data_IF_156133238579
#
_entry.id   IF_156133238579
#
_cell.length_a   1.000
_cell.length_b   1.000
_cell.length_c   1.000
_cell.angle_alpha   90.00
_cell.angle_beta   90.00
_cell.angle_gamma   90.00
#
_symmetry.space_group_name_H-M   'P 1'
#
loop_
_entity.id
_entity.type
_entity.pdbx_description
1 polymer ?
#
# COMPACT_ATOMS: atom_id res chain seq x y z
N UNK A 1 -23.38 32.42 12.27
CA UNK A 1 -23.98 31.38 11.18
C UNK A 1 -22.88 31.75 10.37
N UNK A 2 -22.05 31.13 9.86
CA UNK A 2 -21.11 31.00 8.66
C UNK A 2 -22.12 30.15 7.68
N UNK A 3 -22.34 31.28 6.84
CA UNK A 3 -22.65 30.77 5.43
C UNK A 3 -21.26 30.14 4.65
N UNK A 4 -21.39 29.06 4.29
CA UNK A 4 -20.56 27.91 4.11
C UNK A 4 -20.66 27.78 2.60
N UNK A 5 -19.38 28.38 2.07
CA UNK A 5 -19.56 28.28 0.64
C UNK A 5 -19.52 27.53 -0.15
N UNK A 6 -20.71 26.51 -0.76
CA UNK A 6 -20.37 25.54 -1.38
C UNK A 6 -19.98 25.31 -2.45
N UNK A 7 -19.54 26.11 -3.03
CA UNK A 7 -18.05 26.79 -4.20
C UNK A 7 -16.70 26.61 -3.75
N UNK A 8 -16.74 26.78 -2.31
CA UNK A 8 -15.41 26.73 -1.26
C UNK A 8 -14.77 25.38 -1.57
N UNK A 9 -15.80 24.36 -0.85
CA UNK A 9 -15.95 23.14 -0.73
C UNK A 9 -15.84 21.83 -1.66
N UNK A 10 -16.39 22.36 -2.99
CA UNK A 10 -16.37 22.16 -3.96
C UNK A 10 -15.01 21.58 -4.46
N UNK A 11 -14.21 23.11 -4.24
CA UNK A 11 -12.82 23.31 -4.97
C UNK A 11 -11.67 22.42 -4.16
N UNK A 12 -11.93 22.37 -2.81
CA UNK A 12 -11.26 21.28 -2.16
C UNK A 12 -11.26 20.21 -2.12
N UNK A 13 -12.19 19.66 -2.36
CA UNK A 13 -12.99 18.08 -2.51
C UNK A 13 -12.15 17.81 -4.06
N UNK A 14 -11.96 18.88 -4.78
CA UNK A 14 -11.77 18.46 -6.78
C UNK A 14 -10.08 18.32 -6.43
N UNK A 15 -9.25 19.14 -5.09
CA UNK A 15 -7.87 19.28 -5.26
C UNK A 15 -7.76 17.92 -4.39
N UNK A 16 -8.46 18.02 -3.26
CA UNK A 16 -7.81 16.07 -2.84
C UNK A 16 -7.92 15.25 -3.67
N UNK A 17 -8.95 15.12 -4.63
CA UNK A 17 -8.82 13.74 -5.28
C UNK A 17 -8.11 14.21 -6.72
N UNK A 18 -7.97 15.33 -7.18
CA UNK A 18 -6.27 15.50 -7.82
C UNK A 18 -5.18 14.84 -7.60
N UNK A 19 -5.10 14.95 -6.36
CA UNK A 19 -3.78 14.50 -5.53
C UNK A 19 -3.72 13.33 -4.86
N UNK A 20 -5.15 12.22 -5.53
CA UNK A 20 -5.18 10.91 -5.29
C UNK A 20 -4.52 10.19 -6.42
N UNK A 21 -4.08 11.21 -7.73
CA UNK A 21 -4.12 10.53 -8.75
C UNK A 21 -2.68 10.55 -8.99
N UNK A 22 -1.30 10.60 -8.37
CA UNK A 22 0.23 10.74 -8.51
C UNK A 22 1.08 9.34 -8.04
N UNK A 23 0.09 8.57 -7.28
CA UNK A 23 0.50 7.22 -6.69
C UNK A 23 0.32 6.60 -7.93
N UNK A 24 -0.36 6.52 -8.92
CA UNK A 24 -0.48 5.56 -9.98
C UNK A 24 1.01 5.94 -11.00
N UNK A 25 1.90 5.26 -10.87
CA UNK A 25 2.94 4.75 -12.29
C UNK A 25 2.16 4.88 -13.62
N UNK A 26 2.21 5.79 -14.54
CA UNK A 26 1.69 6.06 -15.85
C UNK A 26 1.83 4.92 -16.43
N UNK A 27 1.05 3.78 -16.07
CA UNK A 27 0.90 2.44 -16.58
C UNK A 27 -0.34 2.74 -18.10
N UNK A 28 -0.28 2.60 -19.21
CA UNK A 28 -1.34 2.38 -19.91
C UNK A 28 -2.18 1.21 -19.83
N UNK A 29 -3.31 1.77 -19.34
CA UNK A 29 -4.53 0.89 -19.01
C UNK A 29 -5.33 0.74 -20.24
N UNK A 30 -5.87 -0.71 -20.39
CA UNK A 30 -6.82 -0.66 -21.44
C UNK A 30 -7.55 0.28 -21.21
N UNK A 31 -8.66 0.34 -22.12
CA UNK A 31 -10.25 1.33 -22.29
C UNK A 31 -10.84 0.83 -21.14
N UNK A 32 -11.31 -0.64 -21.32
CA UNK A 32 -12.24 -1.26 -20.10
C UNK A 32 -11.67 -0.97 -19.29
N UNK A 33 -10.71 -1.02 -18.72
CA UNK A 33 -10.03 -0.80 -17.11
C UNK A 33 -10.64 0.32 -16.59
N UNK A 34 -10.22 1.77 -17.16
CA UNK A 34 -10.21 2.82 -17.01
C UNK A 34 -12.14 3.02 -17.48
N UNK A 35 -12.60 2.40 -17.99
CA UNK A 35 -14.49 2.36 -17.67
C UNK A 35 -15.04 1.53 -16.58
N UNK A 36 -14.15 0.81 -16.66
CA UNK A 36 -14.46 0.26 -14.99
C UNK A 36 -13.70 0.52 -13.53
N UNK A 37 -12.89 1.71 -13.76
CA UNK A 37 -12.27 2.54 -12.21
C UNK A 37 -13.48 3.18 -12.66
N UNK A 38 -13.82 3.57 -13.50
CA UNK A 38 -14.52 5.11 -13.26
C UNK A 38 -15.80 4.44 -13.16
N UNK A 39 -16.49 3.62 -13.36
CA UNK A 39 -17.72 3.28 -12.77
C UNK A 39 -17.82 2.84 -11.66
N UNK A 40 -16.73 2.07 -11.06
CA UNK A 40 -16.63 2.13 -9.75
C UNK A 40 -16.28 3.48 -8.56
N UNK A 41 -15.51 4.33 -9.21
CA UNK A 41 -15.68 5.60 -8.78
C UNK A 41 -17.42 6.25 -8.81
N UNK A 42 -18.22 5.82 -9.79
CA UNK A 42 -19.29 6.55 -9.46
C UNK A 42 -20.37 5.81 -8.88
N UNK A 43 -20.10 4.63 -8.79
CA UNK A 43 -21.33 3.16 -7.79
C UNK A 43 -20.52 3.88 -6.69
N UNK A 44 -19.39 3.76 -6.16
CA UNK A 44 -18.98 4.12 -4.90
C UNK A 44 -19.56 5.58 -4.14
N UNK A 45 -19.27 6.61 -5.34
CA UNK A 45 -19.86 7.70 -4.25
C UNK A 45 -21.19 8.67 -4.62
N UNK A 46 -21.91 7.59 -5.51
CA UNK A 46 -23.47 8.15 -6.04
C UNK A 46 -24.05 7.06 -5.12
N UNK A 47 -24.12 5.37 -5.50
CA UNK A 47 -24.89 4.44 -4.84
C UNK A 47 -24.71 4.10 -3.13
N UNK A 48 -23.60 4.38 -2.82
CA UNK A 48 -23.08 4.06 -1.08
C UNK A 48 -22.87 2.67 -1.17
N UNK A 49 -22.80 1.69 -2.10
CA UNK A 49 -22.89 0.85 -2.44
C UNK A 49 -20.97 -0.19 -3.02
N UNK A 50 -20.42 -0.15 -2.39
CA UNK A 50 -19.15 -0.56 -2.94
C UNK A 50 -18.82 -2.44 -3.09
N UNK A 51 -19.78 -3.10 -2.27
CA UNK A 51 -20.06 -4.20 -2.73
C UNK A 51 -20.59 -4.53 -4.18
N UNK A 52 -21.15 -4.10 -4.71
CA UNK A 52 -22.43 -3.57 -6.03
C UNK A 52 -20.76 -3.77 -6.73
N UNK A 53 -20.21 -2.76 -6.57
CA UNK A 53 -18.88 -2.30 -7.32
C UNK A 53 -18.00 -3.43 -7.40
N UNK A 54 -17.39 -4.82 -6.55
CA UNK A 54 -16.60 -5.37 -6.49
C UNK A 54 -17.21 -6.76 -7.08
N UNK A 55 -18.34 -6.78 -7.26
CA UNK A 55 -19.37 -7.83 -8.01
C UNK A 55 -19.22 -7.52 -9.62
N UNK A 56 -19.19 -6.41 -9.96
CA UNK A 56 -19.18 -5.93 -11.36
C UNK A 56 -17.51 -6.32 -11.86
N UNK A 57 -16.78 -5.92 -10.93
CA UNK A 57 -15.17 -6.01 -11.40
C UNK A 57 -14.84 -7.55 -11.50
N UNK A 58 -15.26 -8.31 -11.14
CA UNK A 58 -15.56 -9.88 -10.59
C UNK A 58 -16.05 -10.33 -11.77
N UNK A 59 -17.15 -9.65 -12.21
CA UNK A 59 -17.77 -10.20 -13.37
C UNK A 59 -16.84 -9.53 -15.05
N UNK A 60 -16.90 -8.86 -14.64
CA UNK A 60 -15.68 -7.98 -15.37
C UNK A 60 -14.71 -9.00 -15.84
N UNK A 61 -13.79 -9.58 -15.05
CA UNK A 61 -12.54 -10.26 -14.77
C UNK A 61 -13.09 -11.67 -15.52
N UNK A 62 -14.23 -11.94 -15.42
CA UNK A 62 -14.77 -13.26 -16.06
C UNK A 62 -14.90 -13.61 -17.04
N UNK A 63 -16.00 -12.43 -17.95
CA UNK A 63 -16.10 -12.32 -19.18
C UNK A 63 -14.92 -11.53 -20.33
N UNK A 64 -14.11 -10.99 -19.43
CA UNK A 64 -12.82 -10.49 -20.09
C UNK A 64 -12.18 -11.62 -21.26
N UNK A 65 -11.87 -11.24 -22.49
CA UNK A 65 -10.97 -12.23 -23.37
C UNK A 65 -9.34 -12.33 -23.24
N UNK A 66 -9.04 -11.09 -23.22
CA UNK A 66 -7.79 -10.49 -23.16
C UNK A 66 -6.88 -10.57 -22.05
N UNK A 67 -5.91 -11.57 -21.73
CA UNK A 67 -4.87 -11.66 -20.60
C UNK A 67 -5.13 -10.42 -20.36
N UNK A 68 -4.40 -9.39 -21.10
CA UNK A 68 -4.16 -7.45 -20.90
C UNK A 68 -5.28 -7.05 -20.31
N UNK A 69 -6.34 -7.13 -20.45
CA UNK A 69 -7.56 -6.39 -19.88
C UNK A 69 -8.14 -7.09 -18.49
N UNK A 70 -7.70 -8.18 -18.69
CA UNK A 70 -7.98 -9.33 -17.14
C UNK A 70 -6.85 -9.08 -16.22
N UNK A 71 -5.53 -8.56 -16.48
CA UNK A 71 -4.35 -8.04 -15.84
C UNK A 71 -4.70 -6.79 -15.00
N UNK A 72 -5.44 -5.84 -16.07
CA UNK A 72 -5.72 -4.41 -15.55
C UNK A 72 -6.87 -4.21 -14.57
N UNK A 73 -7.92 -5.36 -14.95
CA UNK A 73 -9.04 -5.61 -14.14
C UNK A 73 -8.66 -6.20 -12.59
N UNK A 74 -7.95 -6.95 -12.68
CA UNK A 74 -7.71 -7.81 -11.20
C UNK A 74 -6.97 -6.03 -10.58
N UNK A 75 -6.05 -5.31 -11.45
CA UNK A 75 -5.41 -4.03 -10.36
C UNK A 75 -6.47 -3.42 -9.82
N UNK A 76 -7.25 -2.99 -10.67
CA UNK A 76 -8.83 -2.25 -10.17
C UNK A 76 -8.90 -2.81 -8.91
N UNK A 77 -9.38 -4.02 -8.94
CA UNK A 77 -10.36 -5.08 -8.36
C UNK A 77 -9.29 -5.29 -6.84
N UNK A 78 -8.47 -5.24 -7.03
CA UNK A 78 -6.71 -5.13 -5.64
C UNK A 78 -6.95 -4.46 -5.32
N UNK A 79 -7.09 -3.11 -5.90
CA UNK A 79 -6.70 -1.50 -5.30
C UNK A 79 -8.38 -1.12 -4.44
N UNK A 80 -9.34 -1.55 -4.98
CA UNK A 80 -10.55 -1.21 -4.07
C UNK A 80 -10.76 -2.56 -2.93
N UNK A 81 -10.13 -3.48 -3.20
CA UNK A 81 -10.68 -4.10 -2.01
C UNK A 81 -9.49 -3.94 -0.99
N UNK A 82 -8.45 -3.49 -1.21
CA UNK A 82 -7.78 -2.67 -0.32
C UNK A 82 -8.31 -2.05 0.40
N UNK A 83 -8.66 -0.98 0.00
CA UNK A 83 -8.94 0.18 0.14
C UNK A 83 -10.03 0.25 0.79
N UNK A 84 -10.90 -1.10 1.37
CA UNK A 84 -11.57 -1.57 2.39
C UNK A 84 -11.43 -2.14 3.25
N UNK A 85 -10.46 -2.53 3.05
CA UNK A 85 -9.69 -3.59 3.88
C UNK A 85 -9.84 -4.96 3.58
N UNK A 86 -10.28 -5.37 2.71
CA UNK A 86 -10.25 -6.61 2.30
C UNK A 86 -8.96 -7.58 1.63
N UNK A 87 -8.38 -7.10 2.72
CA UNK A 87 -6.29 -7.63 2.62
C UNK A 87 -6.56 -8.76 1.39
N UNK A 88 -7.05 -9.95 2.39
CA UNK A 88 -6.78 -11.28 2.00
C UNK A 88 -7.38 -11.57 0.56
N UNK A 89 -7.93 -10.73 0.06
CA UNK A 89 -8.94 -11.01 -1.16
C UNK A 89 -8.00 -9.66 -2.18
N UNK A 90 -7.54 -8.88 -1.83
CA UNK A 90 -6.58 -8.01 -2.33
C UNK A 90 -5.43 -8.78 -2.94
N UNK A 91 -4.84 -9.12 -2.01
CA UNK A 91 -3.55 -9.98 -2.00
C UNK A 91 -3.85 -11.09 -3.41
N UNK A 92 -5.10 -11.72 -3.09
CA UNK A 92 -5.20 -12.73 -4.17
C UNK A 92 -5.25 -11.71 -5.83
N UNK A 93 -5.98 -10.42 -5.43
CA UNK A 93 -6.14 -9.95 -6.98
C UNK A 93 -4.89 -9.57 -7.24
N UNK A 94 -3.86 -8.84 -6.59
CA UNK A 94 -2.78 -8.54 -6.97
C UNK A 94 -1.92 -9.38 -7.70
N UNK A 95 -2.31 -10.49 -7.00
CA UNK A 95 -1.43 -11.84 -7.30
C UNK A 95 -1.55 -12.33 -9.02
N UNK A 96 -3.00 -12.31 -9.05
CA UNK A 96 -3.81 -12.25 -10.30
C UNK A 96 -3.36 -11.65 -11.54
N UNK A 97 -3.11 -10.29 -11.37
CA UNK A 97 -2.86 -9.20 -11.60
C UNK A 97 -1.43 -9.43 -12.22
N UNK A 98 -0.15 -9.85 -10.82
CA UNK A 98 1.57 -9.86 -11.32
C UNK A 98 1.43 -11.34 -12.25
N UNK A 99 0.49 -12.40 -12.09
CA UNK A 99 0.35 -13.60 -13.37
C UNK A 99 0.30 -13.15 -14.61
N UNK A 100 -0.77 -12.24 -14.24
CA UNK A 100 -0.77 -11.69 -16.08
C UNK A 100 0.26 -10.60 -16.97
N UNK A 101 0.72 -10.28 -16.01
CA UNK A 101 2.13 -9.07 -16.24
C UNK A 101 2.95 -10.42 -17.25
N UNK A 102 3.55 -9.15 -17.89
CA UNK A 102 4.99 -9.82 -18.50
C UNK A 102 6.05 -10.01 -17.65
N UNK A 103 6.37 -11.01 -17.80
CA UNK A 103 7.55 -11.33 -16.89
C UNK A 103 8.89 -10.57 -17.20
N UNK A 104 9.66 -10.11 -16.10
CA UNK A 104 10.86 -9.62 -16.02
C UNK A 104 10.91 -7.68 -16.09
N UNK A 105 9.44 -7.73 -15.48
CA UNK A 105 8.62 -5.97 -15.61
C UNK A 105 8.59 -5.48 -14.74
N UNK A 106 8.68 -4.90 -14.16
CA UNK A 106 8.75 -3.74 -12.87
C UNK A 106 7.26 -3.86 -12.73
N UNK A 107 6.06 -3.57 -13.52
CA UNK A 107 4.64 -3.79 -13.54
C UNK A 107 4.66 -5.13 -12.31
N UNK A 108 5.12 -6.24 -13.05
CA UNK A 108 4.84 -7.54 -12.51
C UNK A 108 5.32 -7.61 -10.85
N UNK A 109 6.78 -7.06 -10.42
CA UNK A 109 7.40 -7.10 -9.16
C UNK A 109 6.40 -5.70 -8.60
N UNK A 110 5.87 -4.87 -9.13
CA UNK A 110 5.53 -3.92 -8.50
C UNK A 110 4.14 -4.61 -7.77
N UNK A 111 3.16 -4.82 -8.71
CA UNK A 111 1.86 -6.03 -7.99
C UNK A 111 2.27 -7.25 -7.16
N UNK A 112 3.24 -7.71 -7.20
CA UNK A 112 4.04 -8.85 -6.23
C UNK A 112 4.31 -7.80 -4.93
N UNK A 113 4.80 -6.77 -4.55
CA UNK A 113 5.00 -6.51 -3.71
C UNK A 113 3.60 -5.63 -2.90
N UNK A 114 2.57 -5.38 -3.72
CA UNK A 114 1.58 -4.38 -3.39
C UNK A 114 0.74 -6.22 -2.91
N UNK A 115 0.32 -7.01 -3.12
CA UNK A 115 0.10 -8.43 -2.86
C UNK A 115 0.79 -8.96 -2.14
N UNK A 116 2.54 -8.76 -1.66
CA UNK A 116 2.72 -8.82 0.08
C UNK A 116 2.54 -7.99 0.90
N UNK A 117 2.24 -6.61 0.87
CA UNK A 117 1.66 -5.48 1.32
C UNK A 117 0.45 -6.01 2.09
N UNK A 118 -0.35 -6.45 1.22
CA UNK A 118 -1.71 -7.15 1.59
C UNK A 118 -1.60 -8.24 2.27
N UNK A 119 -0.95 -9.16 2.12
CA UNK A 119 -0.78 -10.36 3.18
C UNK A 119 -0.01 -10.39 4.35
N UNK A 120 1.08 -9.33 4.90
CA UNK A 120 1.45 -8.96 5.77
C UNK A 120 0.12 -7.88 6.31
N UNK A 121 -0.64 -7.13 5.94
CA UNK A 121 -2.00 -6.53 6.50
C UNK A 121 -2.75 -7.42 6.93
N UNK A 122 -3.17 -8.42 6.21
CA UNK A 122 -4.09 -9.60 7.08
C UNK A 122 -2.91 -10.81 7.98
N UNK A 123 -2.07 -10.53 8.09
CA UNK A 123 -1.18 -11.13 8.75
C UNK A 123 -0.90 -12.86 8.40
N UNK A 124 -0.93 -12.94 6.80
CA UNK A 124 -0.52 -14.04 6.22
C UNK A 124 0.93 -13.82 5.85
N UNK A 125 1.57 -14.52 6.89
CA UNK A 125 2.98 -14.34 6.83
C UNK A 125 4.07 -15.54 5.85
N UNK A 126 3.13 -16.28 5.70
CA UNK A 126 3.54 -17.41 4.28
C UNK A 126 3.81 -17.03 3.36
N UNK A 127 2.60 -16.56 2.81
CA UNK A 127 2.24 -16.10 1.01
C UNK A 127 3.09 -14.91 1.45
N UNK A 128 3.49 -13.79 2.22
CA UNK A 128 4.61 -12.85 2.09
C UNK A 128 5.97 -13.46 1.71
N UNK A 129 6.13 -14.39 3.21
CA UNK A 129 7.48 -14.75 2.68
C UNK A 129 8.09 -15.85 1.78
N UNK A 130 6.73 -16.41 0.88
CA UNK A 130 6.88 -16.94 -0.66
C UNK A 130 6.98 -15.98 -1.13
N UNK A 131 6.01 -14.76 -1.62
CA UNK A 131 6.62 -13.97 -2.77
C UNK A 131 7.84 -13.33 -2.59
N UNK A 132 8.11 -12.82 -1.69
CA UNK A 132 9.70 -12.05 -1.67
C UNK A 132 10.64 -12.93 -1.50
N UNK A 133 10.59 -14.39 -1.85
CA UNK A 133 11.63 -15.41 -1.98
C UNK A 133 11.78 -15.60 -2.92
N UNK A 134 10.90 -15.80 -4.22
CA UNK A 134 10.62 -16.71 -4.80
C UNK A 134 10.17 -15.70 -6.42
N UNK A 135 9.21 -14.29 -6.18
CA UNK A 135 8.78 -13.69 -6.86
C UNK A 135 9.61 -12.29 -7.48
N UNK A 136 10.54 -11.95 -6.25
CA UNK A 136 11.31 -10.72 -5.64
C UNK A 136 12.71 -11.09 -5.94
N UNK A 137 13.38 -12.35 -6.26
CA UNK A 137 14.46 -12.61 -5.85
C UNK A 137 15.75 -12.06 -6.47
N UNK A 138 15.42 -11.02 -7.26
CA UNK A 138 16.30 -10.04 -8.50
C UNK A 138 15.16 -8.58 -8.75
N UNK A 139 15.32 -7.89 -7.84
CA UNK A 139 14.63 -6.82 -8.08
C UNK A 139 15.04 -5.85 -9.21
N UNK A 140 14.53 -4.74 -9.70
CA UNK A 140 14.64 -4.32 -11.34
C UNK A 140 14.76 -3.49 -11.23
N UNK A 141 14.60 -2.08 -9.92
CA UNK A 141 14.85 -0.88 -9.52
C UNK A 141 15.22 -1.10 -7.93
N UNK A 142 16.24 -0.29 -7.93
CA UNK A 142 16.19 0.07 -6.16
C UNK A 142 15.14 0.40 -5.43
N UNK A 143 13.63 1.22 -5.76
CA UNK A 143 13.07 0.90 -5.32
C UNK A 143 12.43 -0.04 -4.87
N UNK A 144 12.27 -1.21 -5.58
CA UNK A 144 11.58 -1.97 -5.83
C UNK A 144 12.57 -3.07 -4.77
N UNK A 145 13.81 -2.55 -4.76
CA UNK A 145 14.67 -3.60 -3.94
C UNK A 145 14.64 -2.72 -2.08
N UNK A 146 14.39 -1.37 -2.14
CA UNK A 146 13.98 -0.87 -0.66
C UNK A 146 12.78 -1.52 0.02
N UNK A 147 11.37 -1.60 -0.89
CA UNK A 147 10.33 -1.95 -0.64
C UNK A 147 10.42 -3.37 -0.27
N UNK A 148 11.23 -4.63 -0.88
CA UNK A 148 11.58 -6.19 -0.75
C UNK A 148 12.35 -6.35 0.38
N UNK A 149 13.04 -5.60 1.18
CA UNK A 149 14.05 -5.08 2.41
C UNK A 149 13.44 -5.15 3.35
N UNK A 150 12.64 -3.79 2.87
CA UNK A 150 11.29 -2.77 4.31
C UNK A 150 10.23 -4.37 4.34
N UNK A 151 9.40 -4.95 3.44
CA UNK A 151 8.43 -5.74 3.64
C UNK A 151 9.01 -7.32 4.11
N UNK A 152 10.23 -7.52 3.82
CA UNK A 152 11.10 -8.04 4.41
C UNK A 152 11.49 -8.60 6.18
N UNK A 153 11.80 -7.19 6.77
CA UNK A 153 11.95 -6.90 7.88
C UNK A 153 10.55 -6.79 8.47
N UNK A 154 9.65 -6.21 7.92
CA UNK A 154 8.01 -6.05 8.48
C UNK A 154 7.95 -8.00 8.70
N UNK A 155 7.72 -8.52 7.81
CA UNK A 155 7.61 -9.84 8.07
C UNK A 155 8.18 -10.26 9.13
N UNK A 156 9.67 -10.18 9.34
CA UNK A 156 10.14 -10.12 10.68
C UNK A 156 9.60 -9.87 11.78
N UNK A 157 9.02 -7.92 11.78
CA UNK A 157 8.47 -7.93 13.29
C UNK A 157 7.14 -8.68 13.02
N UNK A 158 6.69 -9.16 12.38
CA UNK A 158 5.35 -9.55 13.04
C UNK A 158 5.42 -11.22 13.26
N UNK A 159 6.68 -12.01 12.90
CA UNK A 159 7.11 -12.97 13.73
C UNK A 159 7.47 -13.00 14.77
N UNK A 160 7.85 -11.76 15.53
CA UNK A 160 9.10 -11.38 16.32
C UNK A 160 8.05 -11.49 17.68
N UNK A 161 8.75 -12.71 18.87
CA UNK A 161 8.17 -13.09 20.05
C UNK A 161 8.45 -11.95 21.34
N UNK A 162 9.77 -11.69 21.21
CA UNK A 162 10.71 -11.36 22.54
C UNK A 162 11.11 -9.84 21.94
N UNK A 163 11.46 -9.32 23.07
CA UNK A 163 12.21 -7.56 23.02
C UNK A 163 13.26 -7.82 22.21
N UNK A 164 14.59 -9.05 22.38
CA UNK A 164 15.83 -9.49 21.65
C UNK A 164 15.90 -9.31 19.74
N UNK A 165 14.49 -9.85 19.47
CA UNK A 165 13.95 -9.72 18.12
C UNK A 165 13.76 -8.43 17.96
N UNK A 166 13.25 -7.68 18.61
CA UNK A 166 12.52 -6.06 18.09
C UNK A 166 13.78 -5.30 18.16
N UNK A 167 14.48 -5.60 19.20
CA UNK A 167 15.38 -4.48 19.13
C UNK A 167 16.43 -5.09 18.13
N UNK A 168 16.68 -5.99 17.71
CA UNK A 168 17.69 -5.98 16.51
C UNK A 168 16.79 -5.59 15.11
N UNK A 169 15.60 -6.08 14.93
CA UNK A 169 14.83 -4.97 14.00
C UNK A 169 15.05 -3.35 13.73
N UNK A 170 14.55 -2.71 15.09
CA UNK A 170 14.70 -1.25 15.55
C UNK A 170 16.37 -1.22 14.80
N UNK A 171 17.66 -1.65 15.22
CA UNK A 171 18.75 -1.44 14.59
C UNK A 171 19.33 -1.58 13.12
N UNK A 172 18.19 -2.57 12.45
CA UNK A 172 18.17 -2.84 10.92
C UNK A 172 17.60 -1.15 10.75
N UNK A 173 16.54 -1.05 10.92
CA UNK A 173 15.74 0.31 10.91
C UNK A 173 16.32 1.66 10.71
N UNK A 174 17.03 1.43 11.81
CA UNK A 174 18.18 2.76 12.16
C UNK A 174 19.25 2.56 10.80
N UNK A 175 19.41 1.51 10.36
CA UNK A 175 20.60 1.46 9.40
C UNK A 175 20.18 1.76 8.19
N UNK A 176 18.68 1.63 7.57
CA UNK A 176 18.37 1.78 6.87
C UNK A 176 18.09 3.01 6.34
N UNK A 177 17.56 3.84 7.57
CA UNK A 177 17.27 5.27 7.80
C UNK A 177 18.08 5.72 7.01
N UNK A 178 19.84 5.39 6.96
CA UNK A 178 21.21 6.57 6.46
C UNK A 178 21.03 5.81 5.71
N UNK A 179 20.64 4.88 5.08
CA UNK A 179 21.16 4.24 3.82
C UNK A 179 20.91 4.66 2.20
N UNK A 180 21.54 5.41 0.89
CA UNK A 180 20.89 6.15 0.44
C UNK A 180 19.82 5.51 -0.66
N UNK A 181 20.10 4.25 -0.84
CA UNK A 181 19.50 3.09 -1.99
C UNK A 181 18.13 3.23 -1.28
N UNK A 182 17.71 3.36 0.31
CA UNK A 182 16.45 3.15 0.90
C UNK A 182 15.87 4.47 0.63
N UNK A 183 15.84 5.45 -0.24
CA UNK A 183 15.62 7.25 -0.13
C UNK A 183 13.97 6.67 -0.61
N UNK A 184 13.42 5.99 -1.41
CA UNK A 184 12.02 5.74 -1.65
C UNK A 184 11.12 5.25 -0.28
N UNK A 185 11.64 4.71 1.04
CA UNK A 185 10.97 4.34 1.85
C UNK A 185 11.33 4.56 3.28
N UNK A 186 12.03 5.82 3.17
CA UNK A 186 12.68 6.91 4.29
C UNK A 186 11.76 7.11 4.84
N UNK A 187 10.41 7.59 4.44
CA UNK A 187 9.49 8.04 5.27
C UNK A 187 8.85 7.10 6.30
N UNK A 188 8.53 5.78 5.82
CA UNK A 188 7.81 4.86 6.65
C UNK A 188 8.62 4.10 7.25
N UNK A 189 10.26 4.06 6.95
CA UNK A 189 11.10 3.82 7.87
C UNK A 189 11.05 4.18 9.14
N UNK A 190 10.88 5.66 9.22
CA UNK A 190 11.32 6.65 10.50
C UNK A 190 9.84 6.69 10.97
N UNK A 191 8.67 6.61 10.59
CA UNK A 191 7.12 5.94 11.57
C UNK A 191 7.32 4.96 11.69
N UNK A 192 8.00 3.72 11.82
CA UNK A 192 7.92 2.52 11.56
C UNK A 192 8.75 2.70 12.99
N UNK A 193 9.94 3.24 12.98
CA UNK A 193 11.04 3.91 14.39
C UNK A 193 9.97 4.30 15.21
N UNK A 194 9.45 5.37 15.09
CA UNK A 194 8.83 6.26 15.59
C UNK A 194 7.59 5.51 16.74
N UNK A 195 7.05 4.64 15.88
CA UNK A 195 5.84 3.47 16.44
C UNK A 195 6.39 2.20 16.93
N UNK A 196 7.52 1.82 17.07
CA UNK A 196 8.04 1.40 17.73
C UNK A 196 9.04 1.50 19.04
N UNK A 197 9.45 2.28 18.93
CA UNK A 197 10.43 3.46 19.91
C UNK A 197 10.10 4.31 20.42
N UNK A 198 8.51 4.91 20.59
CA UNK A 198 8.41 6.13 20.58
C UNK A 198 9.42 7.39 20.92
N UNK A 199 10.64 7.20 20.37
CA UNK A 199 11.38 8.08 20.19
C UNK A 199 11.04 9.49 19.41
N UNK A 200 10.92 10.61 19.71
CA UNK A 200 10.14 11.83 19.42
C UNK A 200 10.85 12.57 18.19
N UNK A 201 12.24 12.10 18.08
CA UNK A 201 13.32 12.18 16.93
C UNK A 201 13.29 11.59 15.83
N UNK A 202 12.33 10.49 15.54
CA UNK A 202 12.25 10.00 13.96
C UNK A 202 10.72 10.83 13.68
N UNK A 203 9.74 11.32 14.44
CA UNK A 203 8.66 12.38 14.39
C UNK A 203 9.11 13.46 13.75
N UNK A 204 9.79 13.86 14.40
CA UNK A 204 10.76 15.41 14.29
C UNK A 204 11.61 15.54 12.79
N UNK A 205 12.24 14.38 12.56
CA UNK A 205 13.37 14.12 11.40
C UNK A 205 12.36 13.86 10.16
N UNK A 206 11.03 12.92 10.65
CA UNK A 206 9.82 12.80 9.23
C UNK A 206 9.24 14.15 8.80
N UNK A 207 8.77 15.08 9.90
CA UNK A 207 7.91 16.17 9.34
C UNK A 207 8.83 17.19 8.99
N UNK A 208 10.29 16.85 9.22
CA UNK A 208 11.02 18.26 8.64
C UNK A 208 11.69 17.93 7.83
N UNK A 209 12.00 16.40 7.11
CA UNK A 209 12.34 15.61 5.90
C UNK A 209 11.92 14.97 4.98
N UNK A 210 10.27 14.93 5.48
CA UNK A 210 8.91 14.49 4.39
C UNK A 210 7.86 15.19 4.55
N UNK A 211 7.82 16.25 5.12
CA UNK A 211 6.34 17.38 5.03
C UNK A 211 5.31 16.88 4.39
N UNK A 212 5.52 16.67 3.37
CA UNK A 212 4.32 16.11 2.18
C UNK A 212 3.70 14.63 2.24
N UNK A 213 4.85 13.99 2.84
CA UNK A 213 4.45 12.18 3.17
C UNK A 213 3.01 11.82 3.79
N UNK A 214 2.48 10.83 3.62
CA UNK A 214 0.97 10.37 4.32
C UNK A 214 1.78 10.55 5.72
N UNK A 215 3.06 9.47 6.01
CA UNK A 215 3.49 9.17 7.40
C UNK A 215 3.59 10.14 8.28
N UNK A 216 4.24 11.70 7.98
CA UNK A 216 3.82 13.10 8.40
C UNK A 216 2.71 13.54 8.86
N UNK A 217 1.53 13.20 7.98
CA UNK A 217 0.04 13.21 8.53
C UNK A 217 -0.50 12.69 9.24
N UNK A 218 0.06 11.33 9.26
CA UNK A 218 -0.25 10.64 10.34
C UNK A 218 0.37 10.74 12.18
N UNK A 219 1.99 11.18 11.79
CA UNK A 219 2.50 11.95 13.12
C UNK A 219 1.76 12.94 13.86
N UNK A 220 1.88 13.97 12.49
CA UNK A 220 1.04 14.98 13.26
C UNK A 220 -0.50 15.11 13.52
N UNK A 221 -1.34 13.73 13.44
CA UNK A 221 -2.43 13.63 13.72
C UNK A 221 -3.07 14.02 12.86
N UNK A 222 -2.74 14.84 11.67
CA UNK A 222 -3.57 15.18 10.19
C UNK A 222 -4.27 13.77 9.61
N UNK A 223 -3.97 12.77 9.82
CA UNK A 223 -4.00 11.47 9.33
C UNK A 223 -3.94 10.46 10.26
N UNK A 224 -5.16 9.22 10.07
CA UNK A 224 -4.96 8.23 11.13
C UNK A 224 -5.03 7.00 9.92
N UNK A 225 -4.40 5.67 10.58
CA UNK A 225 -4.17 4.76 10.03
C UNK A 225 -4.99 3.78 10.31
N UNK A 226 -5.27 3.08 9.31
CA UNK A 226 -6.50 2.07 9.24
C UNK A 226 -6.18 1.46 10.25
N UNK A 227 -7.21 0.34 10.96
CA UNK A 227 -6.91 -0.61 11.79
C UNK A 227 -6.78 -1.87 10.92
N UNK A 228 -5.02 -2.19 10.75
CA UNK A 228 -4.97 -3.88 10.00
C UNK A 228 -4.32 -4.17 11.31
N UNK A 229 -4.51 -5.69 11.16
CA UNK A 229 -3.79 -6.77 12.25
C UNK A 229 -1.86 -6.51 12.44
N UNK A 230 -1.07 -5.96 10.86
CA UNK A 230 -0.01 -6.28 10.73
C UNK A 230 0.22 -4.83 12.11
N UNK A 231 -0.35 -3.34 11.84
CA UNK A 231 -0.52 -2.79 12.64
C UNK A 231 -0.43 -2.92 14.06
N UNK A 232 -1.65 -3.41 14.33
CA UNK A 232 -2.23 -3.52 15.76
C UNK A 232 -1.29 -4.57 16.46
N UNK A 233 -0.54 -5.46 15.73
CA UNK A 233 0.55 -6.23 16.48
C UNK A 233 1.81 -6.19 17.20
N UNK A 234 2.28 -5.11 16.08
CA UNK A 234 3.44 -4.29 15.99
C UNK A 234 3.51 -3.22 17.43
N UNK A 235 2.31 -2.93 17.73
CA UNK A 235 1.93 -2.00 18.97
C UNK A 235 1.66 -2.67 20.11
N UNK A 236 1.66 -4.19 20.32
CA UNK A 236 2.16 -4.50 21.36
C UNK A 236 3.41 -4.04 22.05
N UNK A 237 3.15 -3.02 22.69
CA UNK A 237 4.05 -1.74 24.04
C UNK A 237 5.35 -2.75 24.11
N UNK A 238 6.77 -2.82 24.04
CA UNK A 238 8.02 -2.69 24.60
C UNK A 238 7.68 -2.23 26.29
N UNK A 239 7.23 -2.45 26.91
CA UNK A 239 6.96 -2.34 28.34
C UNK A 239 7.81 -3.24 29.11
#
# INVERSE_FOLDING_TARGET
MIKTNKVFIQFFLCLFFLYLSTALYSQSMTASAVVAQTEVSKNALRDGNVQKAIETLEQSVLTAKEDAEKKDLYAVLASLQEQIGMFPEAQVSFNAAAALAQKGTEERQYRMLDAVRCALSCGDISSADFFLSTQLDKPLTDEISAKKKLYALWSWLVKSENKKDISSIVAVLKTYATLDEMNSVKPVIMLSLYEITNEVEWKNSLVTSYPDSPEAAIVSGSAKLFPSPFWYFSLSKAE
#
